data_IF_674317117793
#
_entry.id   IF_674317117793
#
_cell.length_a   1.000
_cell.length_b   1.000
_cell.length_c   1.000
_cell.angle_alpha   90.00
_cell.angle_beta   90.00
_cell.angle_gamma   90.00
#
_symmetry.space_group_name_H-M   'P 1'
#
loop_
_entity.id
_entity.type
_entity.pdbx_description
1 polymer ?
#
# COMPACT_ATOMS: atom_id res chain seq x y z
N UNK A 1 -12.55 -3.47 25.53
CA UNK A 1 -13.42 -2.53 24.07
C UNK A 1 -13.52 -2.94 22.94
N UNK A 2 -14.60 -3.55 22.49
CA UNK A 2 -14.33 -3.82 21.11
C UNK A 2 -14.61 -3.42 20.27
N UNK A 3 -12.91 -2.32 19.88
CA UNK A 3 -12.86 -1.86 18.71
C UNK A 3 -12.76 -2.56 17.47
N UNK A 4 -12.94 -2.20 15.87
CA UNK A 4 -12.96 -2.79 15.02
C UNK A 4 -11.81 -2.21 14.08
N UNK A 5 -11.21 -2.94 14.33
CA UNK A 5 -9.89 -2.85 13.77
C UNK A 5 -9.79 -2.87 12.34
N UNK A 6 -9.70 -2.05 11.39
CA UNK A 6 -9.90 -1.73 10.22
C UNK A 6 -8.16 -1.97 9.11
N UNK A 7 -8.38 -2.35 8.38
CA UNK A 7 -7.20 -2.83 7.13
C UNK A 7 -7.31 -1.99 6.19
N UNK A 8 -6.63 -1.46 5.85
CA UNK A 8 -6.36 0.00 5.12
C UNK A 8 -5.80 -0.55 3.91
N UNK A 9 -5.86 -0.66 2.94
CA UNK A 9 -5.35 -1.79 1.60
C UNK A 9 -5.52 -0.45 0.22
N UNK A 10 -4.06 -0.17 -0.05
CA UNK A 10 -3.99 0.58 -1.36
C UNK A 10 -4.62 -0.05 -2.67
N UNK A 11 -5.20 1.14 -3.49
CA UNK A 11 -5.62 0.68 -5.07
C UNK A 11 -5.41 1.31 -5.82
N UNK A 12 -4.32 1.20 -6.73
CA UNK A 12 -3.51 1.77 -7.93
C UNK A 12 -4.24 1.15 -9.02
N UNK A 13 -5.15 0.47 -9.45
CA UNK A 13 -5.99 0.15 -10.80
C UNK A 13 -7.50 -0.30 -9.95
N UNK A 14 -8.55 -0.83 -10.81
CA UNK A 14 -10.02 -1.41 -10.48
C UNK A 14 -9.49 -2.77 -10.08
N UNK A 15 -8.37 -3.28 -11.35
CA UNK A 15 -7.79 -4.58 -10.76
C UNK A 15 -7.55 -4.96 -9.29
N UNK A 16 -6.46 -4.01 -8.88
CA UNK A 16 -5.95 -3.85 -7.75
C UNK A 16 -7.07 -3.84 -6.60
N UNK A 17 -7.89 -2.87 -6.97
CA UNK A 17 -9.35 -2.69 -5.97
C UNK A 17 -10.06 -3.91 -5.74
N UNK A 18 -10.46 -5.04 -6.75
CA UNK A 18 -11.23 -5.92 -7.18
C UNK A 18 -10.28 -7.17 -5.80
N UNK A 19 -8.84 -7.13 -6.24
CA UNK A 19 -7.92 -8.02 -5.63
C UNK A 19 -8.47 -7.41 -4.15
N UNK A 20 -7.89 -6.15 -4.05
CA UNK A 20 -7.93 -6.15 -2.35
C UNK A 20 -9.39 -6.60 -1.29
N UNK A 21 -10.23 -6.40 -2.06
CA UNK A 21 -11.97 -6.46 -1.79
C UNK A 21 -11.68 -8.29 -1.42
N UNK A 22 -11.59 -8.47 -2.57
CA UNK A 22 -11.52 -10.01 -2.30
C UNK A 22 -10.59 -11.13 -1.42
N UNK A 23 -9.41 -10.12 -1.40
CA UNK A 23 -8.70 -10.86 -0.23
C UNK A 23 -8.68 -10.34 1.49
N UNK A 24 -10.06 -9.48 1.63
CA UNK A 24 -10.82 -9.10 2.72
C UNK A 24 -9.97 -7.50 3.30
N UNK A 25 -9.95 -6.94 2.39
CA UNK A 25 -9.82 -5.55 2.70
C UNK A 25 -10.98 -4.57 3.78
N UNK A 26 -10.91 -3.86 4.74
CA UNK A 26 -11.99 -3.24 5.36
C UNK A 26 -12.66 -1.86 4.59
N UNK A 27 -11.33 -1.37 4.00
CA UNK A 27 -11.41 -0.17 3.60
C UNK A 27 -10.24 -0.15 1.91
N UNK A 28 -10.56 0.40 1.30
CA UNK A 28 -9.47 1.18 -0.03
C UNK A 28 -9.09 2.25 0.23
N UNK A 29 -7.95 2.85 -0.61
CA UNK A 29 -7.80 4.06 -0.91
C UNK A 29 -7.25 4.17 -2.05
N UNK A 30 -7.60 5.12 -2.85
CA UNK A 30 -7.15 5.13 -4.45
C UNK A 30 -7.21 6.54 -4.66
N UNK A 31 -6.23 7.45 -5.79
CA UNK A 31 -6.13 8.49 -6.18
C UNK A 31 -6.63 8.84 -6.94
N UNK A 32 -7.12 10.18 -7.60
CA UNK A 32 -7.69 10.70 -8.68
C UNK A 32 -6.79 11.11 -9.61
N UNK A 33 -6.97 11.20 -11.06
CA UNK A 33 -5.74 12.14 -12.17
C UNK A 33 -4.98 13.64 -11.52
N UNK A 34 -5.70 14.46 -10.56
CA UNK A 34 -5.03 15.07 -10.14
C UNK A 34 -4.97 15.28 -8.04
N UNK A 35 -4.05 16.01 -7.66
CA UNK A 35 -4.25 16.49 -6.54
C UNK A 35 -3.57 14.90 -5.45
N UNK A 36 -3.08 13.79 -6.30
CA UNK A 36 -2.59 12.99 -5.39
C UNK A 36 -0.92 12.76 -5.67
N UNK A 37 -0.57 11.99 -4.41
CA UNK A 37 0.92 12.04 -3.95
C UNK A 37 1.85 10.66 -4.82
N UNK A 38 1.09 10.36 -6.09
CA UNK A 38 1.59 9.42 -6.89
C UNK A 38 1.26 9.39 -8.48
N UNK A 39 1.31 10.30 -9.24
CA UNK A 39 1.28 10.86 -10.52
C UNK A 39 1.57 9.82 -11.56
N UNK A 40 2.41 9.11 -11.16
CA UNK A 40 2.54 7.80 -12.03
C UNK A 40 1.93 6.77 -11.92
N UNK A 41 1.02 6.49 -10.91
CA UNK A 41 0.18 5.57 -10.60
C UNK A 41 -0.99 5.58 -11.99
N UNK A 42 -1.40 4.32 -12.20
CA UNK A 42 -3.00 4.42 -13.21
C UNK A 42 -4.42 4.98 -12.26
N UNK A 43 -3.79 6.06 -12.11
CA UNK A 43 -5.16 7.29 -11.34
C UNK A 43 -6.44 6.99 -11.79
N UNK A 44 -7.50 7.24 -10.75
CA UNK A 44 -8.82 7.17 -11.80
C UNK A 44 -9.38 8.08 -11.88
N UNK A 45 -9.80 7.88 -13.20
CA UNK A 45 -11.17 8.87 -13.37
C UNK A 45 -12.24 8.89 -12.71
N UNK A 46 -13.20 10.09 -12.40
CA UNK A 46 -14.37 10.46 -11.69
C UNK A 46 -15.06 9.70 -11.90
N UNK A 47 -15.24 8.88 -13.66
CA UNK A 47 -16.29 7.70 -13.65
C UNK A 47 -16.04 6.16 -13.48
N UNK A 48 -14.90 6.23 -13.42
CA UNK A 48 -13.79 4.96 -12.58
C UNK A 48 -13.78 4.89 -10.83
N UNK A 49 -14.44 6.14 -10.66
CA UNK A 49 -13.78 6.09 -9.00
C UNK A 49 -15.31 5.62 -8.60
N UNK A 50 -16.56 5.79 -9.72
CA UNK A 50 -17.97 5.37 -9.27
C UNK A 50 -17.55 4.24 -9.20
N UNK A 51 -17.42 3.92 -10.20
CA UNK A 51 -17.71 2.26 -10.44
C UNK A 51 -16.39 1.66 -9.30
N UNK A 52 -15.53 1.93 -9.09
CA UNK A 52 -15.00 1.38 -7.89
C UNK A 52 -15.90 1.21 -6.68
N UNK A 53 -16.54 2.84 -5.97
CA UNK A 53 -17.08 3.09 -4.81
C UNK A 53 -18.30 2.05 -4.88
N UNK A 54 -19.48 1.74 -6.17
CA UNK A 54 -20.02 0.83 -6.73
C UNK A 54 -19.69 -0.30 -6.07
N UNK A 55 -18.68 -1.30 -6.54
CA UNK A 55 -18.38 -2.12 -6.73
C UNK A 55 -17.90 -2.30 -5.15
N UNK A 56 -17.16 -1.70 -4.16
CA UNK A 56 -16.45 -1.71 -2.89
C UNK A 56 -17.46 -1.69 -1.97
N UNK A 57 -18.72 -0.88 -2.10
CA UNK A 57 -19.86 -0.85 -1.33
C UNK A 57 -20.80 -1.70 -1.57
N UNK A 58 -21.42 -2.46 -3.03
CA UNK A 58 -21.93 -3.57 -2.41
C UNK A 58 -21.58 -5.10 -1.94
N UNK A 59 -20.40 -5.02 -1.44
CA UNK A 59 -19.06 -6.27 -0.87
C UNK A 59 -19.05 -5.14 1.13
N UNK A 60 -19.56 -4.33 0.99
CA UNK A 60 -19.36 -3.50 2.77
C UNK A 60 -18.23 -3.16 3.33
N UNK A 61 -17.00 -3.08 2.00
CA UNK A 61 -15.88 -2.00 2.30
C UNK A 61 -15.81 -0.72 1.57
N UNK A 62 -15.02 0.12 2.71
CA UNK A 62 -15.18 1.70 2.37
C UNK A 62 -14.29 2.08 1.51
N UNK A 63 -14.45 3.58 1.10
CA UNK A 63 -13.15 3.42 -0.29
C UNK A 63 -13.27 5.04 0.35
N UNK A 64 -11.57 5.62 0.46
CA UNK A 64 -11.12 6.69 0.47
C UNK A 64 -10.37 6.78 -0.43
N UNK A 65 -10.22 8.38 -1.10
CA UNK A 65 -10.04 8.84 -1.94
C UNK A 65 -8.59 10.23 -1.49
N UNK A 66 -7.67 10.07 -2.22
CA UNK A 66 -6.43 10.56 -1.67
C UNK A 66 -6.57 11.98 -2.37
N UNK A 67 -6.24 13.35 -2.06
CA UNK A 67 -5.83 14.50 -2.46
C UNK A 67 -5.12 15.44 -1.78
N UNK A 68 -3.91 15.07 -1.60
CA UNK A 68 -3.26 15.08 -0.15
C UNK A 68 -1.80 16.27 -0.52
N UNK A 69 -1.59 16.07 -2.22
CA UNK A 69 -0.41 17.19 -2.06
C UNK A 69 -0.34 18.11 -1.11
N UNK A 70 0.97 18.61 -1.23
CA UNK A 70 0.95 20.47 -0.68
C UNK A 70 0.88 21.45 -1.78
N UNK A 71 -0.18 21.84 -1.25
CA UNK A 71 -1.16 22.84 -2.32
C UNK A 71 -0.32 24.07 -2.48
N UNK A 72 -0.28 25.04 -3.64
CA UNK A 72 0.22 26.15 -4.49
C UNK A 72 -0.81 27.17 -4.39
N UNK A 73 -0.66 27.87 -4.44
CA UNK A 73 -1.84 29.09 -4.93
C UNK A 73 -2.38 28.76 -6.23
N UNK A 74 -1.86 28.22 -7.35
CA UNK A 74 -1.99 27.85 -8.42
C UNK A 74 -2.97 26.64 -8.29
N UNK A 75 -2.78 26.25 -7.73
CA UNK A 75 -3.62 24.47 -7.06
C UNK A 75 -4.99 25.06 -6.56
N UNK A 76 -5.24 25.86 -6.08
CA UNK A 76 -6.50 25.92 -5.44
C UNK A 76 -7.58 26.38 -6.11
N UNK A 77 -7.47 26.80 -7.45
CA UNK A 77 -9.06 26.86 -7.92
C UNK A 77 -9.19 25.70 -9.04
N UNK A 78 -8.30 25.23 -9.46
CA UNK A 78 -8.23 23.56 -9.43
C UNK A 78 -8.66 22.48 -9.16
N UNK A 79 -8.43 22.52 -7.10
CA UNK A 79 -8.51 22.06 -6.33
C UNK A 79 -10.14 22.19 -5.96
N UNK A 80 -10.74 23.45 -6.13
CA UNK A 80 -11.94 23.46 -5.65
C UNK A 80 -13.02 22.87 -6.72
N UNK A 81 -12.78 23.09 -7.85
CA UNK A 81 -13.47 22.00 -9.31
C UNK A 81 -13.04 21.09 -8.69
N UNK A 82 -11.99 19.82 -8.82
CA UNK A 82 -11.84 18.91 -8.23
C UNK A 82 -12.99 18.09 -7.10
N UNK A 83 -12.78 19.16 -6.35
CA UNK A 83 -14.22 18.77 -4.72
C UNK A 83 -15.10 18.69 -5.42
N UNK A 84 -15.66 19.38 -6.64
CA UNK A 84 -17.37 19.50 -6.77
C UNK A 84 -17.30 18.39 -7.46
N UNK A 85 -16.46 18.11 -8.45
CA UNK A 85 -16.76 16.64 -8.77
C UNK A 85 -16.57 15.41 -7.74
N UNK A 86 -15.50 15.60 -7.16
CA UNK A 86 -15.27 14.14 -5.95
C UNK A 86 -16.70 13.95 -5.10
N UNK A 87 -17.78 15.56 -4.94
CA UNK A 87 -18.79 15.32 -3.97
C UNK A 87 -19.87 13.97 -4.71
N UNK A 88 -19.77 14.03 -5.88
CA UNK A 88 -20.77 12.82 -6.50
C UNK A 88 -20.59 11.75 -6.56
N UNK A 89 -19.20 11.36 -6.16
CA UNK A 89 -18.39 10.04 -6.62
C UNK A 89 -18.86 9.18 -5.43
N UNK A 90 -19.54 9.48 -4.04
CA UNK A 90 -20.27 8.79 -3.12
C UNK A 90 -19.14 7.96 -2.03
N UNK A 91 -18.07 8.36 -2.51
CA UNK A 91 -16.55 7.79 -1.11
C UNK A 91 -16.76 8.51 -0.27
N UNK A 92 -16.05 7.78 0.64
CA UNK A 92 -16.96 7.65 2.53
C UNK A 92 -15.58 8.54 2.89
N UNK A 93 -14.45 9.03 2.43
CA UNK A 93 -13.69 10.20 3.34
C UNK A 93 -12.88 10.33 2.06
N UNK A 94 -12.65 11.52 2.38
CA UNK A 94 -11.12 12.35 1.45
C UNK A 94 -9.87 12.35 2.57
N UNK A 95 -8.72 12.15 1.83
CA UNK A 95 -7.20 12.62 2.57
C UNK A 95 -7.22 13.64 2.20
N UNK A 96 -6.47 14.78 3.11
CA UNK A 96 -5.84 15.77 2.61
C UNK A 96 -4.65 16.19 3.51
N UNK A 97 -3.76 16.95 2.90
CA UNK A 97 -2.75 17.50 4.08
C UNK A 97 -2.40 18.63 3.99
N UNK A 98 -2.95 19.45 3.33
CA UNK A 98 -2.78 21.03 3.27
C UNK A 98 -4.01 21.49 4.17
N UNK A 99 -3.78 22.57 4.79
CA UNK A 99 -5.05 23.34 5.42
C UNK A 99 -6.20 24.12 4.90
N UNK A 100 -5.86 24.53 3.43
CA UNK A 100 -6.56 25.03 2.74
C UNK A 100 -7.34 24.69 1.98
N UNK A 101 -6.58 23.09 1.57
CA UNK A 101 -7.16 21.93 0.97
C UNK A 101 -8.50 21.59 2.01
N UNK A 102 -8.18 21.17 3.20
CA UNK A 102 -8.84 20.71 4.10
C UNK A 102 -10.08 21.93 4.47
N UNK A 103 -9.39 23.09 4.23
CA UNK A 103 -11.41 23.84 4.66
C UNK A 103 -12.02 23.94 3.48
N UNK A 104 -11.37 24.05 2.23
CA UNK A 104 -11.92 23.59 0.75
C UNK A 104 -13.21 22.65 1.01
N UNK A 105 -12.27 21.24 1.17
CA UNK A 105 -13.33 20.46 0.93
C UNK A 105 -14.56 19.88 2.31
N UNK A 106 -14.21 20.98 3.03
CA UNK A 106 -15.07 20.96 4.09
C UNK A 106 -15.97 21.67 4.07
N UNK A 107 -15.70 22.89 3.00
CA UNK A 107 -17.19 23.83 2.89
C UNK A 107 -17.73 23.06 1.67
N UNK A 108 -17.05 22.85 0.46
CA UNK A 108 -17.83 21.69 -0.59
C UNK A 108 -18.39 20.62 -0.31
N UNK A 109 -17.85 19.50 0.34
CA UNK A 109 -18.02 18.51 0.81
C UNK A 109 -18.21 18.29 1.87
N UNK A 110 -19.24 18.80 2.98
CA UNK A 110 -19.77 18.70 3.99
C UNK A 110 -19.97 16.86 4.81
N UNK A 111 -20.54 16.47 4.09
CA UNK A 111 -21.00 14.71 4.16
C UNK A 111 -19.62 14.24 4.23
N UNK A 112 -18.61 14.29 3.61
CA UNK A 112 -17.66 13.33 3.74
C UNK A 112 -16.51 13.44 4.20
N UNK A 113 -16.52 12.12 5.09
CA UNK A 113 -15.40 12.49 5.96
C UNK A 113 -14.34 13.26 5.87
N UNK A 114 -13.19 13.83 6.84
CA UNK A 114 -12.26 14.36 5.71
C UNK A 114 -11.28 13.41 7.21
N UNK A 115 -10.32 12.94 6.48
CA UNK A 115 -8.98 12.53 6.98
C UNK A 115 -7.39 13.22 6.70
N UNK A 116 -7.05 13.28 8.04
CA UNK A 116 -5.81 14.00 7.71
C UNK A 116 -4.27 13.11 7.40
N UNK A 117 -3.79 13.15 6.27
CA UNK A 117 -2.52 12.64 5.69
C UNK A 117 -1.31 12.70 6.63
N UNK A 118 -0.65 11.73 6.16
CA UNK A 118 0.85 11.65 6.63
C UNK A 118 1.40 12.75 6.27
N UNK A 119 1.15 13.35 5.20
CA UNK A 119 1.91 14.08 4.87
C UNK A 119 1.87 15.78 5.33
N UNK A 120 0.99 15.52 6.29
CA UNK A 120 0.89 17.03 7.66
C UNK A 120 1.58 16.98 8.60
N UNK A 121 2.21 15.86 8.70
CA UNK A 121 3.34 15.57 9.76
C UNK A 121 2.96 15.53 11.01
N UNK A 122 1.89 14.74 11.43
CA UNK A 122 0.95 14.88 12.55
C UNK A 122 2.21 13.62 13.86
N UNK A 123 2.85 14.72 14.83
CA UNK A 123 3.31 14.17 15.38
C UNK A 123 3.36 14.28 16.86
N UNK A 124 2.09 14.80 17.36
CA UNK A 124 1.72 15.30 18.65
C UNK A 124 -0.04 15.17 18.96
N UNK A 125 -0.33 15.05 20.05
CA UNK A 125 -1.31 14.68 20.39
C UNK A 125 -1.96 16.24 20.29
N UNK A 126 -1.59 17.90 20.47
CA UNK A 126 -2.51 19.17 19.94
C UNK A 126 -2.73 19.39 19.00
N UNK A 127 -1.64 18.84 17.89
CA UNK A 127 -1.82 18.50 16.11
C UNK A 127 -3.47 18.07 16.01
N UNK A 128 -3.20 16.87 16.40
CA UNK A 128 -4.76 15.58 16.66
C UNK A 128 -5.61 16.82 17.34
N UNK A 129 -5.74 17.24 18.34
CA UNK A 129 -6.65 18.05 18.77
C UNK A 129 -6.75 19.37 17.73
N UNK A 130 -6.11 19.70 17.13
CA UNK A 130 -6.50 20.55 16.44
C UNK A 130 -6.87 20.24 15.45
N UNK A 131 -6.37 19.17 14.58
CA UNK A 131 -7.54 18.78 13.60
C UNK A 131 -9.11 18.22 13.59
N UNK A 132 -9.43 17.77 15.31
CA UNK A 132 -10.36 17.18 15.53
C UNK A 132 -11.63 18.72 15.73
N UNK A 133 -10.60 19.82 15.96
CA UNK A 133 -11.83 20.63 16.63
C UNK A 133 -12.03 21.67 15.06
N UNK A 134 -11.14 20.80 14.06
CA UNK A 134 -11.58 21.44 13.02
C UNK A 134 -12.53 20.90 11.96
N UNK A 135 -12.90 19.57 12.47
CA UNK A 135 -13.96 18.62 12.30
C UNK A 135 -13.11 17.33 11.24
N UNK A 136 -11.94 16.68 11.55
CA UNK A 136 -11.57 15.78 11.01
C UNK A 136 -12.05 14.79 11.71
N UNK A 137 -12.58 13.49 11.10
CA UNK A 137 -12.77 12.19 11.78
C UNK A 137 -11.18 11.23 12.31
N UNK A 138 -10.28 11.67 11.23
CA UNK A 138 -9.39 10.79 11.45
C UNK A 138 -8.10 11.23 10.81
N UNK A 139 -6.85 10.79 11.36
CA UNK A 139 -5.72 11.57 11.39
C UNK A 139 -4.44 10.43 11.46
N UNK A 140 -3.37 10.10 10.15
CA UNK A 140 -2.42 9.34 9.94
C UNK A 140 -1.70 9.73 10.68
N UNK A 141 -0.84 9.08 11.02
CA UNK A 141 0.47 9.50 12.18
C UNK A 141 1.63 9.66 11.21
N UNK A 142 2.34 10.70 11.62
CA UNK A 142 3.84 10.41 10.56
C UNK A 142 4.52 9.19 10.96
N UNK A 143 5.07 8.39 10.12
CA UNK A 143 5.71 7.76 10.22
C UNK A 143 7.22 7.18 10.91
N UNK A 144 7.14 8.45 11.94
CA UNK A 144 8.67 9.01 12.84
C UNK A 144 8.14 8.73 14.20
N UNK A 145 6.95 8.33 14.24
CA UNK A 145 6.54 8.12 15.78
C UNK A 145 6.37 6.58 16.56
N UNK A 146 7.10 6.81 17.70
CA UNK A 146 6.99 5.20 18.50
C UNK A 146 5.83 4.51 18.62
N UNK A 147 5.73 3.41 18.84
CA UNK A 147 4.40 2.99 19.95
C UNK A 147 3.94 3.37 21.13
N UNK A 148 5.18 4.11 21.97
CA UNK A 148 4.76 4.78 22.89
C UNK A 148 4.29 6.37 22.88
N UNK A 149 4.54 7.14 21.31
CA UNK A 149 3.87 8.18 21.52
C UNK A 149 2.42 8.31 20.97
N UNK A 150 2.52 7.12 19.87
CA UNK A 150 0.91 7.19 19.46
C UNK A 150 0.12 7.08 21.08
N UNK A 151 0.66 5.74 21.84
CA UNK A 151 -0.06 5.58 23.30
C UNK A 151 -0.54 6.60 23.83
N UNK A 152 0.21 7.68 24.35
CA UNK A 152 0.73 8.92 24.59
C UNK A 152 -0.68 9.66 23.63
N UNK A 153 -0.77 9.77 22.74
CA UNK A 153 -1.46 10.85 21.49
C UNK A 153 -3.18 9.94 21.89
N UNK A 154 -2.81 8.78 21.96
CA UNK A 154 -4.81 8.02 21.96
C UNK A 154 -5.08 8.36 23.69
N UNK A 155 -4.44 8.73 24.34
CA UNK A 155 -4.46 8.98 25.78
C UNK A 155 -5.20 10.99 26.22
N UNK A 156 -4.85 11.41 24.91
CA UNK A 156 -4.78 12.62 25.13
C UNK A 156 -6.12 13.37 24.25
N UNK A 157 -6.61 12.50 23.32
CA UNK A 157 -7.52 12.79 22.14
C UNK A 157 -9.04 12.27 22.60
N UNK A 158 -10.37 12.39 21.65
CA UNK A 158 -11.56 11.52 22.68
C UNK A 158 -11.41 10.39 21.68
N UNK A 159 -11.85 9.97 21.89
CA UNK A 159 -12.08 8.37 21.74
C UNK A 159 -12.78 7.93 20.04
N UNK A 160 -13.57 8.77 19.70
CA UNK A 160 -14.77 9.49 18.54
C UNK A 160 -13.60 9.60 17.48
N UNK A 161 -12.39 10.21 18.06
CA UNK A 161 -11.37 10.52 16.93
C UNK A 161 -10.45 9.24 16.63
N UNK A 162 -10.01 9.11 15.37
CA UNK A 162 -9.71 7.63 14.72
C UNK A 162 -8.22 7.95 14.61
N UNK A 163 -7.16 6.71 14.99
CA UNK A 163 -6.06 6.99 14.38
C UNK A 163 -5.73 5.78 13.17
N UNK A 164 -4.57 6.11 12.18
CA UNK A 164 -4.18 5.81 11.10
C UNK A 164 -3.14 5.43 11.43
N UNK A 165 -1.97 4.60 11.26
CA UNK A 165 -1.13 4.00 11.11
C UNK A 165 -0.57 2.84 9.99
N UNK A 166 0.85 3.57 9.51
CA UNK A 166 1.01 2.48 8.42
C UNK A 166 1.88 1.59 8.63
N UNK A 167 2.00 0.37 8.57
CA UNK A 167 2.51 -0.88 8.78
C UNK A 167 3.23 -1.69 8.33
N UNK A 168 3.15 -1.58 6.70
CA UNK A 168 3.31 -2.53 6.26
C UNK A 168 3.99 -1.59 4.90
N UNK A 169 5.04 -1.57 4.04
CA UNK A 169 5.49 -1.42 2.75
C UNK A 169 6.87 -0.54 2.71
N UNK A 170 7.07 0.49 1.81
CA UNK A 170 8.22 1.27 1.77
C UNK A 170 8.16 2.44 2.63
N UNK A 171 9.43 2.62 3.32
CA UNK A 171 9.43 3.66 3.98
C UNK A 171 10.56 5.05 3.47
N UNK A 172 9.86 6.52 3.62
CA UNK A 172 10.78 7.41 3.15
C UNK A 172 11.60 8.11 4.66
N UNK A 173 13.24 8.27 3.83
CA UNK A 173 14.33 9.13 4.33
C UNK A 173 14.12 10.08 4.96
N UNK A 174 12.96 11.02 4.53
CA UNK A 174 12.38 12.34 4.89
C UNK A 174 10.81 12.28 5.40
N UNK A 175 10.83 13.23 6.58
CA UNK A 175 9.61 13.36 6.70
C UNK A 175 8.16 13.40 5.69
N UNK A 176 7.47 12.92 5.59
CA UNK A 176 6.66 13.08 4.53
C UNK A 176 6.28 14.50 4.20
N UNK A 177 6.12 15.27 3.06
CA UNK A 177 5.85 16.36 2.56
C UNK A 177 7.01 17.42 2.70
N UNK A 178 8.57 16.64 3.33
CA UNK A 178 9.33 17.77 3.48
C UNK A 178 10.57 17.30 2.97
N UNK A 179 10.49 16.37 1.59
CA UNK A 179 11.63 16.26 1.06
C UNK A 179 11.73 17.07 -0.33
N UNK A 180 12.91 17.73 -0.34
CA UNK A 180 13.03 18.63 -1.60
C UNK A 180 14.55 17.62 -2.37
N UNK A 181 14.88 16.21 -1.84
CA UNK A 181 15.76 15.76 -2.98
C UNK A 181 15.30 15.58 -4.48
N UNK A 182 14.16 15.32 -4.88
CA UNK A 182 13.49 15.15 -5.67
C UNK A 182 13.22 16.01 -6.74
N UNK A 183 13.00 17.44 -6.16
CA UNK A 183 13.14 18.62 -6.79
C UNK A 183 14.19 19.04 -7.30
N UNK A 184 15.64 19.09 -6.45
CA UNK A 184 17.02 19.36 -6.41
C UNK A 184 17.55 18.20 -7.35
N UNK A 185 17.51 17.55 -7.25
CA UNK A 185 18.39 16.37 -8.42
C UNK A 185 17.18 16.53 -9.78
N UNK A 186 15.97 16.55 -10.01
CA UNK A 186 15.48 16.13 -11.14
C UNK A 186 14.71 17.15 -11.70
N UNK A 187 14.14 18.11 -10.85
CA UNK A 187 13.18 19.27 -11.04
C UNK A 187 11.66 18.70 -10.91
N UNK A 188 11.23 17.37 -10.36
CA UNK A 188 10.35 16.63 -10.24
C UNK A 188 10.07 16.89 -8.81
N UNK A 189 8.86 17.31 -8.43
CA UNK A 189 8.56 17.79 -6.89
C UNK A 189 8.03 16.55 -6.36
N UNK A 190 8.35 16.10 -5.32
CA UNK A 190 8.03 15.23 -4.17
C UNK A 190 6.68 15.29 -4.14
N UNK A 191 6.83 16.43 -3.10
CA UNK A 191 6.10 17.26 -2.52
C UNK A 191 4.49 16.97 -3.07
N UNK A 192 4.46 17.45 -5.04
CA UNK A 192 3.51 17.31 -5.95
C UNK A 192 3.23 15.94 -6.24
N UNK A 193 3.63 15.13 -6.11
CA UNK A 193 3.63 13.95 -6.09
C UNK A 193 4.19 12.93 -7.58
N UNK A 194 5.26 14.03 -8.04
CA UNK A 194 6.49 13.69 -9.00
C UNK A 194 7.53 12.54 -8.13
N UNK A 195 7.78 12.39 -7.33
CA UNK A 195 9.15 11.84 -6.34
C UNK A 195 9.64 10.89 -7.52
N UNK A 196 11.07 11.00 -7.63
CA UNK A 196 12.14 10.14 -8.66
C UNK A 196 12.62 9.03 -7.93
N UNK A 197 12.50 9.08 -6.24
CA UNK A 197 13.27 7.98 -5.56
C UNK A 197 15.10 8.36 -5.47
N UNK A 198 15.00 9.49 -5.67
CA UNK A 198 16.85 9.74 -5.88
C UNK A 198 17.46 9.00 -4.26
N UNK A 199 16.74 9.35 -3.25
CA UNK A 199 17.03 8.73 -1.69
C UNK A 199 17.57 7.12 -1.72
N UNK A 200 17.14 6.61 -2.94
CA UNK A 200 17.38 5.06 -3.58
C UNK A 200 18.39 4.91 -4.60
N UNK A 201 18.87 6.12 -4.94
CA UNK A 201 20.18 5.91 -5.78
C UNK A 201 21.40 5.54 -5.15
N UNK A 202 22.66 4.95 -6.13
CA UNK A 202 23.87 4.60 -5.06
C UNK A 202 24.75 6.63 -5.63
N UNK A 203 25.46 6.86 -4.60
CA UNK A 203 26.05 7.93 -4.06
C UNK A 203 27.28 7.60 -3.71
N UNK A 204 28.62 8.46 -4.26
CA UNK A 204 29.76 8.59 -3.99
C UNK A 204 30.32 10.17 -3.68
N UNK A 205 30.97 10.43 -2.54
CA UNK A 205 31.61 11.68 -2.35
C UNK A 205 32.83 11.53 -3.36
N UNK A 206 33.14 12.45 -4.12
CA UNK A 206 34.25 12.74 -4.87
C UNK A 206 34.54 13.81 -3.90
N UNK A 207 36.24 14.25 -3.24
CA UNK A 207 36.97 15.49 -3.40
C UNK A 207 37.48 15.95 -3.92
N UNK A 208 37.43 17.17 -4.59
CA UNK A 208 37.19 17.99 -6.14
C UNK A 208 38.54 18.17 -6.03
N UNK A 209 39.47 18.04 -5.20
CA UNK A 209 41.37 17.79 -5.09
C UNK A 209 41.98 16.42 -5.27
N UNK A 210 41.06 15.66 -5.35
CA UNK A 210 41.34 14.44 -5.15
C UNK A 210 39.85 13.39 -6.41
N UNK A 211 40.34 13.33 -7.84
CA UNK A 211 39.64 13.46 -8.63
C UNK A 211 39.70 11.69 -9.17
N UNK A 212 38.72 10.71 -8.95
CA UNK A 212 38.86 9.40 -9.31
C UNK A 212 38.76 8.24 -7.53
N UNK A 213 38.82 9.35 -6.53
CA UNK A 213 38.81 8.80 -5.57
C UNK A 213 37.15 8.72 -5.27
N UNK A 214 36.92 7.68 -4.34
CA UNK A 214 35.03 7.55 -4.41
C UNK A 214 35.33 7.03 -3.04
N UNK A 215 34.52 8.30 -1.90
CA UNK A 215 34.12 7.67 -0.52
C UNK A 215 32.63 7.30 -1.13
N UNK A 216 32.66 5.67 0.01
CA UNK A 216 31.05 5.70 0.08
C UNK A 216 30.81 6.38 0.86
N UNK A 217 29.38 6.84 1.14
CA UNK A 217 28.51 8.00 2.35
C UNK A 217 27.36 6.65 3.28
N UNK A 218 28.35 7.27 4.31
CA UNK A 218 27.84 6.69 5.43
C UNK A 218 27.24 7.32 6.72
N UNK A 219 25.96 7.20 7.47
CA UNK A 219 26.04 8.21 8.51
C UNK A 219 26.98 7.59 9.80
N UNK A 220 26.98 8.74 10.64
CA UNK A 220 27.31 8.83 12.11
C UNK A 220 26.51 9.95 12.50
N UNK A 221 26.77 9.93 14.06
CA UNK A 221 25.76 10.78 14.80
C UNK A 221 26.06 12.22 14.62
N UNK A 222 26.30 13.09 13.61
CA UNK A 222 26.82 14.89 12.82
C UNK A 222 26.64 14.55 11.42
N UNK A 223 25.53 13.76 10.59
CA UNK A 223 25.01 13.95 9.60
C UNK A 223 24.06 13.25 8.98
N UNK A 224 23.61 13.62 7.79
CA UNK A 224 22.53 13.33 7.33
C UNK A 224 23.04 12.37 5.83
N UNK A 225 22.84 11.12 5.36
CA UNK A 225 23.09 10.16 3.92
C UNK A 225 22.11 10.10 3.36
N UNK A 226 22.24 9.64 1.96
CA UNK A 226 21.47 9.53 1.33
C UNK A 226 21.12 8.10 0.98
N UNK A 227 19.99 6.96 1.83
CA UNK A 227 20.18 5.53 2.10
C UNK A 227 18.99 5.40 1.15
N UNK A 228 18.70 3.81 1.22
CA UNK A 228 17.67 3.12 0.48
C UNK A 228 17.05 2.09 2.03
N UNK A 229 15.97 2.66 2.43
CA UNK A 229 15.16 2.47 3.90
C UNK A 229 15.08 1.03 3.61
N UNK A 230 15.12 -0.19 4.45
CA UNK A 230 14.04 -1.26 4.73
C UNK A 230 12.99 -0.98 4.64
N UNK A 231 11.94 -1.91 4.02
CA UNK A 231 10.68 -1.64 4.10
C UNK A 231 10.18 -2.26 5.64
N UNK A 232 8.64 -0.91 5.70
CA UNK A 232 8.08 -1.63 7.14
C UNK A 232 7.39 -2.95 7.11
N UNK A 233 7.26 -3.47 8.28
CA UNK A 233 6.92 -4.50 8.32
C UNK A 233 6.47 -5.21 9.93
N UNK A 234 5.29 -5.12 10.32
CA UNK A 234 4.51 -4.92 11.67
C UNK A 234 3.44 -6.27 11.77
N UNK A 235 3.50 -7.37 11.13
CA UNK A 235 3.18 -8.15 11.12
C UNK A 235 3.13 -9.30 12.59
N UNK A 236 4.23 -9.14 12.57
CA UNK A 236 4.84 -9.67 14.25
C UNK A 236 4.21 -9.14 15.35
N UNK A 237 3.64 -7.85 15.07
CA UNK A 237 3.44 -6.52 15.90
C UNK A 237 2.32 -6.39 15.81
N UNK A 238 1.01 -6.97 15.58
CA UNK A 238 -0.65 -6.71 15.43
C UNK A 238 -1.02 -6.08 16.70
N UNK A 239 -0.63 -7.08 17.72
CA UNK A 239 -1.04 -6.48 19.34
C UNK A 239 -0.69 -5.13 19.65
N UNK A 240 0.52 -4.76 19.84
CA UNK A 240 0.91 -3.51 20.01
C UNK A 240 0.50 -2.41 19.23
N UNK A 241 0.56 -2.67 18.39
CA UNK A 241 -0.47 -1.63 17.44
C UNK A 241 -1.92 -1.08 17.56
N UNK A 242 -2.40 -2.28 18.25
CA UNK A 242 -4.24 -2.39 18.72
C UNK A 242 -3.95 -1.56 20.06
N UNK A 243 -3.00 -1.94 21.03
CA UNK A 243 -3.02 -1.98 22.34
C UNK A 243 -2.15 -0.31 22.44
N UNK A 244 -1.53 0.31 21.27
CA UNK A 244 -1.04 1.61 21.93
C UNK A 244 -2.61 2.27 21.06
N UNK A 245 -3.94 1.76 20.42
CA UNK A 245 -4.94 2.71 19.95
C UNK A 245 -5.02 2.76 18.53
N UNK A 246 -4.63 2.45 18.08
CA UNK A 246 -4.40 2.72 16.28
C UNK A 246 -6.26 1.88 16.07
N UNK A 247 -6.70 2.23 15.28
CA UNK A 247 -7.85 2.07 14.56
C UNK A 247 -7.78 1.45 13.11
N UNK A 248 -6.88 1.78 12.45
CA UNK A 248 -6.48 1.64 11.14
C UNK A 248 -5.30 1.53 10.71
N UNK A 249 -5.27 -0.25 10.29
CA UNK A 249 -3.74 -0.49 10.15
C UNK A 249 -3.53 -0.37 7.85
N UNK A 250 -2.40 0.31 8.11
CA UNK A 250 -2.26 1.06 6.71
C UNK A 250 -1.43 0.58 5.78
N UNK A 251 -1.47 -0.04 4.67
CA UNK A 251 -0.66 -0.83 3.82
C UNK A 251 -0.08 -0.24 3.25
N UNK A 252 1.07 0.31 2.47
CA UNK A 252 1.82 1.49 1.22
C UNK A 252 1.69 0.33 0.19
N UNK A 253 1.50 0.66 -1.04
CA UNK A 253 1.67 0.47 -2.22
C UNK A 253 1.08 0.12 -3.38
N UNK A 254 -0.04 1.70 -3.64
CA UNK A 254 -0.15 1.81 -4.72
C UNK A 254 -0.08 1.36 -6.36
N UNK A 255 1.16 1.86 -6.44
CA UNK A 255 1.94 0.99 -7.51
C UNK A 255 2.87 -0.45 -7.52
N UNK A 256 2.08 -1.13 -6.79
CA UNK A 256 2.55 -2.71 -6.49
C UNK A 256 1.46 -3.25 -7.45
N UNK A 257 2.00 -4.76 -7.55
CA UNK A 257 1.06 -5.81 -8.45
C UNK A 257 -0.20 -6.23 -7.57
N UNK A 258 -0.56 -6.68 -8.46
CA UNK A 258 -2.16 -7.92 -7.90
C UNK A 258 -1.58 -8.42 -6.57
N UNK A 259 -0.19 -9.54 -6.89
CA UNK A 259 0.37 -10.30 -6.49
C UNK A 259 0.56 -9.95 -4.60
N UNK A 260 1.17 -8.67 -4.71
CA UNK A 260 1.55 -8.06 -3.54
C UNK A 260 0.28 -7.54 -2.54
N UNK A 261 -0.31 -6.96 -3.56
CA UNK A 261 -1.70 -6.59 -2.57
C UNK A 261 -2.70 -7.93 -2.09
N UNK A 262 -2.78 -8.86 -2.84
CA UNK A 262 -3.64 -10.25 -2.39
C UNK A 262 -2.44 -10.73 -1.54
N UNK A 263 -0.95 -10.86 -1.37
CA UNK A 263 -0.32 -11.42 -0.46
C UNK A 263 -0.37 -10.58 0.49
N UNK A 264 -0.46 -9.64 0.83
CA UNK A 264 -0.15 -8.96 1.95
C UNK A 264 -1.93 -8.56 2.34
N UNK A 265 -2.68 -8.28 1.95
CA UNK A 265 -4.16 -8.14 2.40
C UNK A 265 -4.38 -9.31 2.95
N UNK A 266 -4.33 -10.74 2.38
CA UNK A 266 -4.80 -11.83 2.91
C UNK A 266 -4.01 -12.06 4.54
N UNK A 267 -3.10 -11.95 4.15
CA UNK A 267 -1.91 -12.75 5.35
C UNK A 267 -2.14 -10.97 6.99
N UNK A 268 -2.01 -10.20 6.20
CA UNK A 268 -2.80 -8.89 7.58
C UNK A 268 -4.03 -9.49 7.93
N UNK A 269 -5.30 -9.47 7.12
CA UNK A 269 -6.47 -10.24 7.22
C UNK A 269 -6.58 -11.68 8.30
N UNK A 270 -5.43 -12.13 7.79
CA UNK A 270 -5.60 -13.41 8.69
C UNK A 270 -5.02 -13.37 9.84
N UNK A 271 -3.93 -12.75 10.16
CA UNK A 271 -3.25 -12.22 11.56
C UNK A 271 -3.89 -11.09 12.59
N UNK A 272 -4.24 -10.35 12.24
CA UNK A 272 -5.97 -9.33 12.68
C UNK A 272 -7.09 -10.13 13.49
N UNK A 273 -7.66 -11.75 12.55
CA UNK A 273 -8.71 -12.11 12.71
C UNK A 273 -8.07 -12.94 13.67
N UNK A 274 -7.25 -14.03 13.32
CA UNK A 274 -6.23 -15.23 14.39
C UNK A 274 -6.16 -14.47 15.58
N UNK A 275 -5.41 -12.70 15.93
CA UNK A 275 -5.72 -12.22 17.43
C UNK A 275 -6.66 -11.63 17.82
N UNK A 276 -7.60 -11.74 17.31
CA UNK A 276 -8.74 -10.79 17.56
C UNK A 276 -9.85 -12.37 18.27
N UNK A 277 -9.53 -13.51 17.91
CA UNK A 277 -10.09 -14.95 17.83
C UNK A 277 -9.42 -15.72 18.67
N UNK A 278 -8.13 -15.42 18.72
CA UNK A 278 -7.21 -16.69 19.65
C UNK A 278 -6.15 -15.84 19.80
N UNK A 279 -5.68 -14.84 20.79
CA UNK A 279 -4.10 -14.26 20.77
C UNK A 279 -3.04 -15.75 20.62
N UNK A 280 -3.12 -16.49 21.18
CA UNK A 280 -2.49 -17.80 21.56
C UNK A 280 -1.84 -18.50 19.84
N UNK A 281 -3.09 -18.58 19.22
CA UNK A 281 -3.23 -18.71 17.59
C UNK A 281 -2.25 -18.06 17.13
N UNK A 282 -2.59 -17.00 16.54
CA UNK A 282 -1.91 -15.89 16.31
C UNK A 282 -0.20 -15.88 16.25
N UNK A 283 -0.15 -16.10 17.81
CA UNK A 283 1.93 -16.32 18.32
C UNK A 283 2.14 -17.74 17.70
N UNK A 284 1.18 -18.48 17.58
CA UNK A 284 1.56 -19.84 16.68
C UNK A 284 1.95 -19.60 15.17
N UNK A 285 1.56 -19.00 15.00
CA UNK A 285 1.48 -18.35 13.12
C UNK A 285 1.80 -17.09 12.76
N UNK A 286 2.89 -16.93 13.60
CA UNK A 286 3.92 -15.72 13.41
C UNK A 286 4.84 -16.21 12.28
N UNK A 287 5.52 -16.80 12.84
CA UNK A 287 6.14 -17.70 11.37
C UNK A 287 5.69 -17.78 10.14
N UNK A 288 4.50 -18.15 10.14
CA UNK A 288 3.51 -18.06 8.92
C UNK A 288 3.85 -17.14 8.07
N UNK A 289 3.03 -16.03 8.96
CA UNK A 289 2.77 -14.80 8.50
C UNK A 289 4.23 -14.38 8.02
N UNK A 290 5.26 -14.08 8.39
CA UNK A 290 6.53 -13.86 8.11
C UNK A 290 7.14 -14.24 6.46
N UNK A 291 6.71 -15.80 6.82
CA UNK A 291 7.13 -16.31 5.65
C UNK A 291 6.38 -16.19 4.28
N UNK A 292 4.75 -15.71 4.67
CA UNK A 292 3.66 -15.79 3.26
C UNK A 292 4.14 -14.20 2.70
N UNK A 293 3.72 -13.00 3.56
CA UNK A 293 5.01 -11.79 3.13
C UNK A 293 5.76 -11.60 2.52
N UNK A 294 6.84 -12.39 2.59
CA UNK A 294 7.88 -12.71 1.48
C UNK A 294 8.05 -12.97 0.47
N UNK A 295 6.38 -13.65 -0.03
CA UNK A 295 6.20 -14.57 -1.04
C UNK A 295 5.78 -13.31 -2.37
N UNK A 296 5.93 -11.95 -2.17
CA UNK A 296 5.87 -10.94 -3.10
C UNK A 296 6.94 -9.90 -3.22
N UNK A 297 7.19 -9.10 -3.91
CA UNK A 297 8.32 -8.27 -4.05
C UNK A 297 8.38 -7.39 -2.94
N UNK A 298 9.28 -7.65 -2.52
CA UNK A 298 9.97 -6.94 -1.12
C UNK A 298 11.38 -5.87 -1.06
N UNK A 299 11.80 -5.31 -0.19
CA UNK A 299 12.87 -5.08 0.61
C UNK A 299 13.03 -6.31 1.33
N UNK A 300 14.67 -5.49 2.16
CA UNK A 300 14.22 -6.08 3.61
C UNK A 300 13.66 -5.39 4.54
N UNK A 301 13.24 -6.13 5.50
CA UNK A 301 12.29 -5.46 6.25
C UNK A 301 12.60 -4.90 7.57
N UNK A 302 12.07 -4.11 8.41
CA UNK A 302 12.32 -3.44 9.70
C UNK A 302 10.66 -3.09 10.36
N UNK A 303 10.88 -2.66 11.75
CA UNK A 303 9.68 -2.15 12.07
C UNK A 303 9.85 -0.50 12.44
N UNK A 304 11.03 -0.26 11.28
CA UNK A 304 10.76 1.39 11.39
C UNK A 304 11.04 2.12 13.08
N UNK A 305 10.18 3.26 13.14
CA UNK A 305 10.85 4.16 14.44
C UNK A 305 9.86 3.37 15.69
N UNK A 306 8.98 1.95 15.51
CA UNK A 306 7.97 1.62 16.39
C UNK A 306 8.48 1.61 17.52
N UNK A 307 9.62 0.84 17.75
CA UNK A 307 10.30 0.45 18.88
C UNK A 307 11.57 1.45 19.28
N UNK A 308 12.14 1.70 18.06
CA UNK A 308 13.47 2.60 18.19
C UNK A 308 13.60 3.83 17.15
N UNK A 309 14.60 4.50 17.28
CA UNK A 309 14.97 5.34 16.13
C UNK A 309 15.60 4.43 15.08
N UNK A 310 15.57 4.43 13.67
CA UNK A 310 16.09 3.71 12.75
C UNK A 310 17.78 3.85 12.76
N UNK A 311 18.83 3.13 12.72
CA UNK A 311 20.12 3.03 12.59
C UNK A 311 20.79 2.80 11.09
N UNK A 312 21.97 2.59 11.39
CA UNK A 312 22.65 2.33 9.99
C UNK A 312 21.88 0.81 9.56
N UNK A 313 21.46 -0.14 10.05
CA UNK A 313 21.27 -1.73 10.27
C UNK A 313 19.78 -1.58 9.69
N UNK A 314 18.82 -0.75 9.64
CA UNK A 314 17.71 -0.20 8.79
C UNK A 314 17.80 -0.18 7.38
N UNK A 315 18.92 0.28 6.92
CA UNK A 315 19.57 0.59 5.99
C UNK A 315 19.85 -0.53 4.87
N UNK A 316 19.64 -1.05 3.40
CA UNK A 316 20.36 -1.58 2.35
C UNK A 316 21.39 -0.91 1.88
N UNK A 317 22.47 -1.55 1.86
CA UNK A 317 24.17 -0.92 1.21
C UNK A 317 24.04 -1.62 -0.22
N UNK A 318 23.66 -2.98 -0.24
CA UNK A 318 23.60 -3.84 -1.48
C UNK A 318 23.49 -3.48 -2.95
N UNK A 319 23.84 -4.16 -3.64
CA UNK A 319 23.08 -3.91 -5.00
C UNK A 319 21.68 -4.31 -5.56
N UNK A 320 21.50 -5.60 -4.68
CA UNK A 320 20.19 -6.00 -5.18
C UNK A 320 18.92 -5.64 -3.85
N UNK A 321 18.16 -4.88 -4.39
CA UNK A 321 17.56 -4.19 -3.43
C UNK A 321 16.12 -5.08 -3.13
N UNK A 322 15.70 -5.59 -4.50
CA UNK A 322 14.20 -5.78 -4.14
C UNK A 322 14.26 -7.56 -4.48
N UNK A 323 13.78 -7.97 -3.21
CA UNK A 323 13.69 -9.84 -3.73
C UNK A 323 12.10 -10.29 -3.88
N UNK A 324 12.14 -11.52 -4.04
CA UNK A 324 10.86 -11.97 -4.74
C UNK A 324 10.42 -13.66 -3.72
N UNK A 325 9.50 -13.73 -3.65
CA UNK A 325 9.29 -15.23 -3.01
C UNK A 325 8.59 -16.13 -4.08
N UNK A 326 8.06 -15.70 -5.19
CA UNK A 326 7.43 -16.18 -5.63
C UNK A 326 6.72 -15.13 -7.03
N UNK A 327 7.08 -16.02 -8.33
CA UNK A 327 6.37 -15.20 -9.57
C UNK A 327 5.00 -15.14 -9.61
N UNK A 328 4.30 -13.59 -10.23
CA UNK A 328 3.23 -13.39 -10.33
C UNK A 328 2.53 -14.15 -11.46
N UNK A 329 1.86 -15.00 -11.99
CA UNK A 329 1.27 -15.40 -12.96
C UNK A 329 0.09 -14.94 -14.06
N UNK A 330 -1.07 -14.80 -12.82
CA UNK A 330 -2.03 -13.91 -13.37
C UNK A 330 -3.21 -13.62 -12.15
N UNK A 331 -4.35 -13.13 -12.45
CA UNK A 331 -5.93 -13.37 -11.77
C UNK A 331 -6.87 -13.84 -12.36
N UNK A 332 -7.48 -14.76 -12.20
CA UNK A 332 -7.87 -15.33 -12.80
C UNK A 332 -10.01 -14.28 -12.59
N UNK A 333 -10.14 -13.98 -14.22
CA UNK A 333 -10.91 -13.50 -14.63
C UNK A 333 -12.47 -13.82 -14.29
N UNK A 334 -12.61 -15.03 -14.92
CA UNK A 334 -13.43 -15.87 -15.11
C UNK A 334 -13.24 -17.55 -15.41
N UNK A 335 -14.25 -18.22 -14.67
CA UNK A 335 -14.81 -19.57 -14.47
C UNK A 335 -15.67 -20.03 -15.25
N UNK A 336 -15.81 -21.15 -16.14
CA UNK A 336 -16.69 -21.60 -16.70
C UNK A 336 -16.29 -22.87 -16.87
N UNK A 337 -17.31 -24.04 -16.35
CA UNK A 337 -17.30 -25.21 -16.50
C UNK A 337 -15.97 -25.61 -15.57
N UNK A 338 -14.88 -26.61 -16.14
CA UNK A 338 -13.83 -27.25 -15.61
C UNK A 338 -12.73 -25.92 -16.44
N UNK A 339 -12.88 -24.87 -16.71
CA UNK A 339 -12.30 -24.02 -17.37
C UNK A 339 -11.70 -22.44 -16.21
N UNK A 340 -10.42 -22.25 -16.38
CA UNK A 340 -10.31 -21.21 -15.68
C UNK A 340 -9.78 -19.67 -17.06
N UNK A 341 -10.50 -18.18 -16.90
CA UNK A 341 -9.75 -17.34 -17.93
C UNK A 341 -8.81 -16.27 -16.92
N UNK A 342 -8.13 -16.05 -17.48
CA UNK A 342 -7.12 -15.30 -17.19
C UNK A 342 -6.02 -14.34 -18.02
N UNK A 343 -5.46 -13.32 -18.25
CA UNK A 343 -4.79 -12.56 -18.38
C UNK A 343 -3.30 -12.96 -18.41
N UNK A 344 -2.43 -13.40 -18.66
CA UNK A 344 -0.93 -14.35 -18.15
C UNK A 344 -0.17 -12.58 -17.93
N UNK A 345 0.58 -12.94 -16.82
CA UNK A 345 1.81 -11.75 -16.50
C UNK A 345 3.29 -12.38 -16.46
N UNK A 346 3.06 -13.88 -16.63
CA UNK A 346 4.60 -14.68 -16.32
C UNK A 346 4.21 -15.97 -17.60
N UNK A 347 5.80 -16.07 -17.75
CA UNK A 347 5.35 -17.58 -18.48
C UNK A 347 5.36 -18.48 -17.40
N UNK A 348 4.35 -19.63 -18.05
CA UNK A 348 4.38 -20.65 -17.21
C UNK A 348 4.09 -21.62 -18.59
N UNK A 349 4.07 -23.42 -17.89
CA UNK A 349 3.05 -24.21 -18.85
C UNK A 349 2.85 -25.13 -18.42
N UNK A 350 2.45 -26.17 -19.60
CA UNK A 350 1.30 -27.23 -19.51
C UNK A 350 2.04 -28.11 -18.31
N UNK A 351 1.92 -28.33 -17.38
CA UNK A 351 2.02 -29.67 -16.22
C UNK A 351 3.20 -29.22 -15.46
N UNK A 352 2.86 -27.69 -15.46
CA UNK A 352 3.59 -27.08 -14.22
C UNK A 352 3.00 -27.20 -12.90
N UNK A 353 3.32 -27.16 -11.60
CA UNK A 353 2.79 -27.31 -10.51
C UNK A 353 2.50 -25.89 -10.07
N UNK A 354 1.57 -25.17 -9.81
CA UNK A 354 2.01 -23.87 -9.33
C UNK A 354 0.66 -23.60 -8.04
N UNK A 355 0.67 -22.80 -7.20
CA UNK A 355 0.00 -22.06 -6.44
C UNK A 355 -1.40 -21.23 -6.86
N UNK A 356 -2.47 -21.86 -6.02
CA UNK A 356 -3.95 -21.04 -5.77
C UNK A 356 -3.56 -20.64 -4.27
N UNK A 357 -3.92 -18.90 -4.58
CA UNK A 357 -4.20 -18.46 -3.40
C UNK A 357 -5.52 -18.07 -3.35
N UNK A 358 -6.15 -18.20 -2.34
CA UNK A 358 -7.51 -17.60 -1.66
C UNK A 358 -7.67 -17.17 -0.14
N UNK A 359 -8.03 -16.00 -0.16
CA UNK A 359 -9.24 -15.73 0.83
C UNK A 359 -9.03 -16.25 2.44
N UNK A 360 -7.98 -16.27 2.97
CA UNK A 360 -8.56 -16.61 4.79
C UNK A 360 -7.65 -17.75 4.72
N UNK A 361 -7.13 -18.63 3.89
CA UNK A 361 -6.72 -19.89 4.02
C UNK A 361 -4.98 -19.90 3.28
N UNK A 362 -4.74 -21.12 3.51
CA UNK A 362 -3.07 -21.50 2.84
C UNK A 362 -3.40 -21.86 1.39
N UNK A 363 -2.13 -21.39 0.64
CA UNK A 363 -2.01 -21.84 -0.54
C UNK A 363 -2.76 -23.42 -1.21
N UNK A 364 -3.17 -23.57 -2.04
CA UNK A 364 -3.75 -24.96 -2.57
C UNK A 364 -2.58 -25.31 -4.34
N UNK A 365 -2.26 -26.09 -4.30
CA UNK A 365 -1.59 -26.84 -4.74
C UNK A 365 -1.95 -26.91 -6.00
N UNK A 366 -1.54 -26.79 -7.28
CA UNK A 366 -2.24 -27.53 -8.50
C UNK A 366 -1.31 -27.50 -9.52
N UNK A 367 -1.93 -28.62 -10.62
CA UNK A 367 -1.36 -28.62 -11.66
C UNK A 367 -2.18 -28.05 -12.99
N UNK A 368 -1.34 -27.22 -13.96
CA UNK A 368 -1.37 -26.69 -15.60
C UNK A 368 -1.98 -27.69 -16.18
N UNK A 369 -2.96 -28.57 -16.31
CA UNK A 369 -3.37 -29.97 -17.54
C UNK A 369 -3.63 -28.99 -18.64
N UNK A 370 -4.22 -28.45 -19.03
CA UNK A 370 -4.45 -27.92 -20.18
C UNK A 370 -4.25 -26.40 -20.37
N UNK A 371 -3.76 -25.93 -21.49
CA UNK A 371 -3.91 -24.49 -21.81
C UNK A 371 -4.03 -24.22 -23.38
N UNK A 372 -4.75 -23.09 -23.56
CA UNK A 372 -5.17 -23.01 -25.22
C UNK A 372 -5.32 -21.13 -25.38
N UNK A 373 -4.88 -20.75 -26.06
CA UNK A 373 -4.79 -18.80 -26.35
C UNK A 373 -5.74 -18.67 -27.01
N UNK A 374 -6.95 -17.75 -26.50
CA UNK A 374 -8.08 -17.57 -26.41
C UNK A 374 -8.50 -16.48 -27.97
N UNK A 375 -6.46 -15.86 -28.38
CA UNK A 375 -6.64 -15.18 -29.71
C UNK A 375 -6.38 -15.74 -30.68
N UNK A 376 -5.47 -17.10 -30.83
CA UNK A 376 -5.44 -17.88 -32.03
C UNK A 376 -6.49 -19.36 -32.03
N UNK A 377 -6.83 -19.41 -30.23
CA UNK A 377 -7.72 -21.01 -30.55
C UNK A 377 -6.80 -22.10 -30.39
N UNK A 378 -5.42 -22.00 -30.42
CA UNK A 378 -5.12 -22.94 -30.83
C UNK A 378 -4.23 -23.48 -29.35
N UNK A 379 -4.50 -25.22 -29.07
CA UNK A 379 -3.43 -25.61 -27.97
C UNK A 379 -2.46 -25.46 -27.68
N UNK A 380 -1.98 -25.20 -26.74
CA UNK A 380 -0.30 -24.59 -26.80
C UNK A 380 0.20 -25.19 -25.33
N UNK A 381 1.65 -25.67 -24.96
CA UNK A 381 2.02 -26.00 -23.91
C UNK A 381 2.95 -24.77 -22.97
N UNK A 382 3.09 -23.71 -23.56
CA UNK A 382 3.51 -22.64 -22.85
C UNK A 382 2.94 -20.97 -23.49
N UNK A 383 3.20 -20.31 -22.99
CA UNK A 383 2.64 -18.96 -22.50
C UNK A 383 3.93 -17.80 -22.74
N UNK A 384 4.57 -17.69 -23.75
CA UNK A 384 5.84 -17.02 -23.96
C UNK A 384 5.74 -15.33 -24.08
N UNK A 385 4.15 -15.03 -24.79
CA UNK A 385 4.09 -14.38 -25.32
C UNK A 385 3.17 -13.16 -23.60
N UNK A 386 3.96 -11.69 -23.67
CA UNK A 386 3.08 -11.09 -22.40
C UNK A 386 1.86 -10.71 -22.92
N UNK A 387 0.62 -10.53 -21.67
CA UNK A 387 -0.31 -10.31 -21.88
C UNK A 387 -1.68 -11.83 -22.53
N UNK A 388 -1.09 -12.31 -23.08
CA UNK A 388 -1.33 -13.25 -23.52
C UNK A 388 -3.18 -14.18 -22.63
N UNK A 389 -3.79 -13.82 -23.24
CA UNK A 389 -5.33 -14.72 -22.85
C UNK A 389 -5.70 -16.02 -22.99
N UNK A 390 -5.61 -16.47 -21.80
CA UNK A 390 -5.47 -17.82 -21.43
C UNK A 390 -6.99 -18.59 -21.08
N UNK A 391 -7.08 -19.73 -22.01
CA UNK A 391 -8.22 -20.71 -21.24
C UNK A 391 -7.39 -21.76 -20.70
N UNK A 392 -7.61 -21.90 -19.65
CA UNK A 392 -6.46 -23.07 -18.67
C UNK A 392 -7.53 -23.95 -18.20
N UNK A 393 -6.93 -25.57 -17.75
CA UNK A 393 -7.66 -26.17 -16.89
C UNK A 393 -6.54 -26.90 -15.98
N UNK A 394 -6.76 -26.69 -14.52
CA UNK A 394 -6.57 -27.37 -13.61
C UNK A 394 -6.86 -28.66 -12.81
N UNK A 395 -5.64 -29.29 -12.54
CA UNK A 395 -6.16 -30.33 -11.49
C UNK A 395 -7.01 -29.88 -10.03
N UNK A 396 -7.06 -28.61 -9.80
CA UNK A 396 -7.67 -28.21 -8.50
C UNK A 396 -7.78 -26.52 -8.98
N UNK A 397 -9.18 -26.28 -9.49
CA UNK A 397 -10.03 -25.11 -10.58
C UNK A 397 -9.97 -24.21 -9.61
N UNK A 398 -9.19 -23.23 -9.69
CA UNK A 398 -9.34 -21.85 -9.44
C UNK A 398 -10.53 -21.01 -9.22
N UNK A 399 -11.01 -20.10 -7.94
CA UNK A 399 -12.08 -19.21 -8.40
C UNK A 399 -11.62 -18.04 -8.81
N UNK A 400 -12.78 -17.30 -9.14
CA UNK A 400 -12.73 -15.80 -9.51
C UNK A 400 -12.18 -15.13 -8.87
N UNK A 401 -11.27 -14.46 -9.40
CA UNK A 401 -10.67 -13.47 -8.37
C UNK A 401 -9.24 -14.42 -7.89
N UNK A 402 -9.00 -15.56 -7.78
CA UNK A 402 -8.07 -15.98 -6.90
C UNK A 402 -6.53 -15.77 -7.25
N UNK A 403 -5.67 -15.39 -7.13
CA UNK A 403 -4.52 -15.37 -7.80
C UNK A 403 -3.39 -16.02 -8.16
N UNK A 404 -2.83 -16.91 -9.11
CA UNK A 404 -2.08 -17.70 -9.24
C UNK A 404 -0.27 -17.06 -9.09
N UNK A 405 0.05 -18.26 -8.70
CA UNK A 405 2.08 -17.64 -8.41
C UNK A 405 3.00 -19.16 -8.33
N UNK A 406 4.39 -18.92 -8.25
CA UNK A 406 4.61 -19.66 -9.07
C UNK A 406 5.54 -19.68 -7.82
N UNK A 407 6.08 -20.56 -6.75
CA UNK A 407 7.12 -20.50 -5.67
C UNK A 407 8.46 -20.33 -6.37
N UNK A 408 9.24 -19.18 -5.71
CA UNK A 408 10.88 -19.57 -6.43
C UNK A 408 11.80 -20.33 -5.76
#
# INVERSE_FOLDING_TARGET
MNRKIELLIPAGSMEGLKTAIHYGADAVYMGGEAFGLRANAKNFTIEKMKEAVAYAHERGVKVYVTANILAHNEDLLPMREYFLELKDVGMDAVLVADPGAFMLAREIMPEVELHISTQANNTNYETFLFWWKLGAKRVVCARELSLKEIREIREHIPEEMEIEAFVHGAMCMSYSGRCLLSSFFTGRDANQGACTHPCRWKYSLMEEKRPGEYYPVFENDRGSYIFNSKDLNMIAHIPDLIEAGVDSLKIEGRMKTELYVATVTRTYKMAIRDYLEDPAKYQRNIPFYEDEIRKCTYREYSTGFYYQKPTEEDQIYGNNTYKAGATYLGTVEKVEGNYAFLTQKNKFSVGEKIAIMRPGQEDILTEVLEMEDLESGEKINSCPHSKQQLKLRFSVLPGVQDVLRRME
#
